data_IF_666657064380
#
_entry.id   IF_666657064380
#
_cell.length_a   1.000
_cell.length_b   1.000
_cell.length_c   1.000
_cell.angle_alpha   90.00
_cell.angle_beta   90.00
_cell.angle_gamma   90.00
#
_symmetry.space_group_name_H-M   'P 1'
#
loop_
_entity.id
_entity.type
_entity.pdbx_description
1 polymer ?
#
# COMPACT_ATOMS: atom_id res chain seq x y z
N UNK A 1 5.55 -29.73 -3.59
CA UNK A 1 5.98 -28.32 -4.55
C UNK A 1 5.00 -27.38 -3.92
N UNK A 2 5.39 -26.53 -3.22
CA UNK A 2 4.23 -25.35 -3.29
C UNK A 2 4.13 -24.51 -4.51
N UNK A 3 3.15 -24.01 -4.86
CA UNK A 3 2.54 -23.43 -5.78
C UNK A 3 3.30 -22.01 -5.43
N UNK A 4 3.06 -20.69 -6.64
CA UNK A 4 3.80 -19.72 -6.61
C UNK A 4 2.88 -18.99 -5.57
N UNK A 5 1.39 -19.00 -5.45
CA UNK A 5 0.73 -18.17 -4.97
C UNK A 5 0.59 -18.47 -3.59
N UNK A 6 1.01 -20.06 -2.83
CA UNK A 6 1.19 -20.82 -1.96
C UNK A 6 2.51 -19.62 -1.11
N UNK A 7 3.49 -19.79 -1.83
CA UNK A 7 4.74 -19.31 -1.44
C UNK A 7 4.46 -17.64 -0.79
N UNK A 8 3.60 -17.06 -1.78
CA UNK A 8 3.55 -15.12 -1.86
C UNK A 8 2.74 -15.28 -0.17
N UNK A 9 1.70 -16.62 -0.18
CA UNK A 9 1.02 -15.94 0.71
C UNK A 9 1.84 -16.32 2.21
N UNK A 10 2.53 -17.12 1.84
CA UNK A 10 3.34 -17.43 2.98
C UNK A 10 4.29 -16.30 3.71
N UNK A 11 4.92 -15.59 2.63
CA UNK A 11 5.70 -14.48 2.98
C UNK A 11 4.95 -13.58 3.22
N UNK A 12 3.71 -12.58 2.92
CA UNK A 12 3.00 -12.15 3.21
C UNK A 12 2.72 -12.21 4.86
N UNK A 13 2.34 -14.10 4.93
CA UNK A 13 2.19 -13.73 6.37
C UNK A 13 2.85 -13.94 7.30
N UNK A 14 4.25 -14.17 6.75
CA UNK A 14 5.66 -13.93 7.87
C UNK A 14 5.76 -12.52 8.17
N UNK A 15 5.28 -12.02 7.03
CA UNK A 15 5.77 -10.24 7.37
C UNK A 15 4.95 -9.60 8.60
N UNK A 16 3.68 -10.53 8.23
CA UNK A 16 2.41 -10.21 9.24
C UNK A 16 2.81 -10.24 10.79
N UNK A 17 3.44 -11.68 10.31
CA UNK A 17 3.82 -11.93 12.13
C UNK A 17 4.91 -11.37 12.78
N UNK A 18 5.70 -10.34 12.03
CA UNK A 18 7.11 -9.88 12.26
C UNK A 18 6.48 -8.19 12.38
N UNK A 19 5.39 -7.58 11.58
CA UNK A 19 5.07 -6.58 12.33
C UNK A 19 3.83 -6.58 13.45
N UNK A 20 3.35 -7.49 13.55
CA UNK A 20 2.44 -7.70 15.09
C UNK A 20 2.69 -8.19 15.99
N UNK A 21 3.98 -8.81 15.61
CA UNK A 21 5.21 -8.85 17.09
C UNK A 21 5.75 -7.82 18.01
N UNK A 22 5.93 -6.86 16.99
CA UNK A 22 6.59 -5.38 17.61
C UNK A 22 5.57 -4.23 17.74
N UNK A 23 4.22 -5.09 17.73
CA UNK A 23 3.13 -3.68 17.78
C UNK A 23 3.17 -3.00 16.53
N UNK A 24 3.31 -3.43 15.41
CA UNK A 24 3.29 -2.77 13.93
C UNK A 24 1.42 -3.14 13.51
N UNK A 25 1.14 -2.19 12.36
CA UNK A 25 0.14 -2.89 11.95
C UNK A 25 0.20 -2.90 9.72
N UNK A 26 -0.70 -3.19 9.65
CA UNK A 26 -0.28 -3.21 7.91
C UNK A 26 -0.93 -1.67 7.81
N UNK A 27 -0.81 -1.00 6.73
CA UNK A 27 -1.58 0.25 6.37
C UNK A 27 -2.46 0.20 5.67
N UNK A 28 -2.74 -1.57 4.77
CA UNK A 28 -3.39 -1.50 3.63
C UNK A 28 -4.34 -2.17 4.13
N UNK A 29 -5.16 -2.00 3.59
CA UNK A 29 -7.14 -2.76 4.46
C UNK A 29 -7.63 -2.74 3.10
N UNK A 30 -8.29 -4.54 3.69
CA UNK A 30 -9.68 -5.31 2.61
C UNK A 30 -10.85 -4.56 2.67
N UNK A 31 -11.80 -3.59 1.97
CA UNK A 31 -12.83 -3.33 2.25
C UNK A 31 -13.71 -4.79 2.92
N UNK A 32 -13.27 -5.71 3.74
CA UNK A 32 -14.05 -6.43 4.24
C UNK A 32 -13.75 -6.99 5.45
N UNK A 33 -14.59 -6.73 6.51
CA UNK A 33 -14.11 -6.49 8.36
C UNK A 33 -15.14 -7.77 8.78
N UNK A 34 -14.62 -8.38 9.61
CA UNK A 34 -15.28 -9.30 10.72
C UNK A 34 -16.19 -8.59 11.66
N UNK A 35 -17.56 -8.59 11.91
CA UNK A 35 -17.98 -7.73 12.96
C UNK A 35 -17.79 -8.93 14.30
N UNK A 36 -18.27 -7.86 15.88
CA UNK A 36 -18.17 -8.52 16.52
C UNK A 36 -19.18 -9.90 16.86
N UNK A 37 -19.63 -10.16 16.33
CA UNK A 37 -20.50 -11.86 15.76
C UNK A 37 -19.41 -12.54 15.12
N UNK A 38 -18.24 -12.24 14.29
CA UNK A 38 -17.26 -13.29 13.79
C UNK A 38 -18.12 -12.84 12.18
N UNK A 39 -18.99 -12.72 11.61
CA UNK A 39 -19.66 -12.06 10.24
C UNK A 39 -18.81 -11.25 9.54
N UNK A 40 -18.55 -11.42 8.24
CA UNK A 40 -18.19 -10.55 7.30
C UNK A 40 -19.23 -9.27 6.76
N UNK A 41 -18.59 -8.23 6.61
CA UNK A 41 -19.34 -7.14 6.46
C UNK A 41 -18.51 -5.96 5.58
N UNK A 42 -18.82 -5.70 4.07
CA UNK A 42 -18.68 -4.76 3.41
C UNK A 42 -18.23 -3.30 4.44
N UNK A 43 -16.96 -2.73 4.31
CA UNK A 43 -17.25 -1.28 4.78
C UNK A 43 -16.98 -0.30 3.85
N UNK A 44 -17.45 -0.91 2.28
CA UNK A 44 -17.69 0.51 1.40
C UNK A 44 -19.34 -0.12 0.76
N UNK A 45 -19.45 0.68 -0.16
CA UNK A 45 -21.12 0.70 -0.44
C UNK A 45 -21.27 1.26 -1.90
N UNK A 46 -21.97 1.34 -3.09
CA UNK A 46 -22.59 2.01 -3.98
C UNK A 46 -21.62 1.76 -5.01
N UNK A 47 -20.95 2.68 -5.62
CA UNK A 47 -19.99 2.32 -6.35
C UNK A 47 -18.83 2.39 -6.81
N UNK A 48 -18.43 2.10 -5.03
CA UNK A 48 -17.01 1.44 -4.54
C UNK A 48 -16.81 0.38 -4.71
N UNK A 49 -18.51 -0.32 -4.03
CA UNK A 49 -18.58 -2.07 -4.16
C UNK A 49 -18.48 -2.25 -5.27
N UNK A 50 -19.23 -1.54 -6.76
CA UNK A 50 -19.59 -2.08 -7.70
C UNK A 50 -17.96 -2.49 -8.15
N UNK A 51 -17.01 -1.28 -7.91
CA UNK A 51 -15.71 -1.19 -8.38
C UNK A 51 -15.12 -2.55 -7.91
N UNK A 52 -15.25 -2.75 -6.59
CA UNK A 52 -14.98 -3.88 -5.88
C UNK A 52 -14.63 -5.08 -6.39
N UNK A 53 -16.04 -5.41 -6.78
CA UNK A 53 -16.94 -6.52 -7.68
C UNK A 53 -16.24 -6.80 -8.51
N UNK A 54 -16.06 -5.57 -9.72
CA UNK A 54 -15.65 -5.38 -10.81
C UNK A 54 -14.49 -5.86 -10.76
N UNK A 55 -13.05 -5.50 -10.09
CA UNK A 55 -11.82 -5.74 -9.61
C UNK A 55 -11.67 -6.88 -9.25
N UNK A 56 -12.47 -7.57 -8.48
CA UNK A 56 -12.43 -9.10 -8.03
C UNK A 56 -12.81 -9.97 -8.97
N UNK A 57 -13.66 -9.72 -9.62
CA UNK A 57 -14.02 -10.72 -10.36
C UNK A 57 -13.76 -10.90 -12.13
N UNK A 58 -12.99 -9.60 -11.94
CA UNK A 58 -12.10 -9.11 -13.45
C UNK A 58 -13.06 -8.85 -14.87
N UNK A 59 -13.96 -8.04 -14.85
CA UNK A 59 -15.22 -7.81 -15.43
C UNK A 59 -14.44 -6.07 -15.70
N UNK A 60 -14.42 -5.71 -17.09
CA UNK A 60 -14.22 -4.36 -17.41
C UNK A 60 -15.94 -3.54 -17.11
N UNK A 61 -16.51 -3.75 -16.84
CA UNK A 61 -17.54 -2.96 -16.46
C UNK A 61 -18.86 -3.76 -15.53
N UNK A 62 -19.94 -3.08 -15.36
CA UNK A 62 -20.85 -3.75 -13.99
C UNK A 62 -21.98 -4.35 -14.85
N UNK A 63 -21.66 -4.47 -16.05
CA UNK A 63 -22.91 -4.89 -17.02
C UNK A 63 -22.19 -6.32 -17.13
N UNK A 64 -20.88 -6.73 -17.39
CA UNK A 64 -20.34 -7.45 -17.35
C UNK A 64 -19.87 -8.36 -16.32
N UNK A 65 -20.79 -8.10 -15.09
CA UNK A 65 -20.78 -8.49 -13.77
C UNK A 65 -22.65 -9.58 -13.75
N UNK A 66 -22.00 -10.90 -13.49
CA UNK A 66 -23.19 -12.08 -13.56
C UNK A 66 -24.05 -11.49 -12.21
N UNK A 67 -25.33 -11.50 -12.45
CA UNK A 67 -26.25 -11.29 -10.95
C UNK A 67 -25.77 -11.89 -9.80
N UNK A 68 -24.89 -13.03 -9.85
CA UNK A 68 -24.80 -13.07 -8.71
C UNK A 68 -23.43 -12.67 -7.92
N UNK A 69 -22.72 -12.38 -9.01
CA UNK A 69 -21.35 -11.22 -8.70
C UNK A 69 -21.93 -10.19 -8.25
N UNK A 70 -22.96 -9.57 -8.65
CA UNK A 70 -23.45 -8.18 -8.35
C UNK A 70 -23.94 -8.01 -6.70
N UNK A 71 -24.98 -9.10 -6.24
CA UNK A 71 -25.47 -9.69 -5.56
C UNK A 71 -24.46 -10.13 -3.98
N UNK A 72 -23.43 -10.83 -4.40
CA UNK A 72 -22.62 -11.63 -3.39
C UNK A 72 -22.14 -11.03 -2.57
N UNK A 73 -22.24 -11.81 -1.33
CA UNK A 73 -22.22 -10.72 0.25
C UNK A 73 -21.21 -11.37 0.51
N UNK A 74 -20.17 -10.51 1.21
CA UNK A 74 -18.92 -9.98 1.57
C UNK A 74 -18.19 -11.62 1.96
N UNK A 75 -18.81 -12.54 2.66
CA UNK A 75 -18.82 -14.13 2.69
C UNK A 75 -17.86 -14.70 0.95
N UNK A 76 -19.19 -14.66 0.67
CA UNK A 76 -19.25 -15.31 -0.78
C UNK A 76 -17.80 -14.43 -1.62
N UNK A 77 -17.40 -13.55 -1.29
CA UNK A 77 -16.48 -12.43 -1.96
C UNK A 77 -15.13 -12.86 -1.24
N UNK A 78 -15.14 -13.27 -0.08
CA UNK A 78 -14.29 -13.55 0.48
C UNK A 78 -13.73 -14.83 0.67
N UNK A 79 -14.23 -15.99 0.09
CA UNK A 79 -14.32 -17.37 -0.12
C UNK A 79 -13.71 -17.76 -1.73
N UNK A 80 -14.34 -16.64 -2.59
CA UNK A 80 -13.82 -16.50 -3.88
C UNK A 80 -12.23 -16.00 -3.79
N UNK A 81 -12.10 -14.87 -3.50
CA UNK A 81 -10.47 -14.30 -3.25
C UNK A 81 -9.49 -15.59 -2.91
N UNK A 82 -10.22 -16.10 -1.30
CA UNK A 82 -9.43 -16.88 -0.96
C UNK A 82 -9.14 -18.46 -1.85
N UNK A 83 -10.07 -19.01 -2.55
CA UNK A 83 -10.12 -20.10 -3.49
C UNK A 83 -9.03 -19.71 -4.10
N UNK A 84 -8.80 -21.31 -5.06
CA UNK A 84 -7.21 -21.83 -5.65
C UNK A 84 -7.57 -20.57 -7.37
N UNK A 85 -8.96 -20.40 -7.01
CA UNK A 85 -9.19 -19.23 -8.66
C UNK A 85 -8.71 -18.12 -8.67
N UNK A 86 -8.26 -17.44 -7.46
CA UNK A 86 -7.93 -16.39 -7.45
C UNK A 86 -6.18 -16.26 -6.56
N UNK A 87 -6.29 -16.72 -5.13
CA UNK A 87 -5.54 -16.09 -4.37
C UNK A 87 -4.83 -17.28 -4.01
N UNK A 88 -5.37 -18.69 -3.86
CA UNK A 88 -4.85 -20.04 -3.60
C UNK A 88 -4.40 -19.63 -2.01
N UNK A 89 -5.65 -19.63 -0.91
CA UNK A 89 -4.74 -19.23 0.13
C UNK A 89 -5.21 -20.26 1.25
N UNK A 90 -4.21 -21.04 2.03
CA UNK A 90 -4.32 -22.01 2.62
C UNK A 90 -5.49 -21.92 3.70
N UNK A 91 -6.64 -23.40 3.81
CA UNK A 91 -8.02 -23.67 4.90
C UNK A 91 -7.01 -23.14 6.32
N UNK A 92 -5.50 -23.73 6.76
CA UNK A 92 -4.80 -23.57 8.07
C UNK A 92 -5.15 -21.92 8.46
N UNK A 93 -4.84 -20.77 7.93
CA UNK A 93 -4.98 -19.69 8.31
C UNK A 93 -6.62 -19.50 8.95
N UNK A 94 -6.70 -18.75 10.18
CA UNK A 94 -8.01 -18.12 10.27
C UNK A 94 -8.40 -16.97 9.53
N UNK A 95 -9.87 -16.44 9.38
CA UNK A 95 -10.61 -15.67 8.96
C UNK A 95 -10.01 -14.51 8.77
N UNK A 96 -9.40 -14.15 10.16
CA UNK A 96 -8.75 -12.87 10.86
C UNK A 96 -7.39 -12.64 9.96
N UNK A 97 -6.72 -13.75 9.87
CA UNK A 97 -5.25 -13.61 8.86
C UNK A 97 -5.55 -13.47 7.47
N UNK A 98 -6.28 -14.28 7.14
CA UNK A 98 -6.90 -14.54 5.34
C UNK A 98 -7.57 -13.24 5.10
N UNK A 99 -7.69 -12.05 5.95
CA UNK A 99 -8.53 -10.74 5.59
C UNK A 99 -6.81 -10.02 5.58
N UNK A 100 -6.21 -9.86 6.27
CA UNK A 100 -4.80 -9.31 6.64
C UNK A 100 -4.11 -10.19 4.66
N UNK A 101 -4.24 -10.98 4.71
CA UNK A 101 -3.07 -11.65 3.61
C UNK A 101 -3.76 -10.82 2.26
N UNK A 102 -5.30 -11.29 2.32
CA UNK A 102 -5.96 -10.80 1.27
C UNK A 102 -5.97 -9.26 1.14
N UNK A 103 -5.68 -8.40 2.18
CA UNK A 103 -5.33 -6.80 2.26
C UNK A 103 -4.21 -6.76 1.06
N UNK A 104 -3.33 -7.27 1.65
CA UNK A 104 -2.11 -7.26 1.19
C UNK A 104 -1.81 -7.86 -0.66
N UNK A 105 -2.42 -9.28 -0.36
CA UNK A 105 -2.13 -9.70 -2.12
C UNK A 105 -3.41 -8.45 -3.14
N UNK A 106 -4.34 -8.05 -2.43
CA UNK A 106 -5.14 -7.44 -3.57
C UNK A 106 -4.46 -6.02 -3.85
N UNK A 107 -4.06 -5.40 -2.99
CA UNK A 107 -3.10 -4.27 -3.07
C UNK A 107 -2.02 -4.01 -4.27
N UNK A 108 -1.22 -5.41 -3.73
CA UNK A 108 -0.29 -5.60 -5.41
C UNK A 108 -0.76 -6.26 -6.55
N UNK A 109 -2.04 -6.75 -6.70
CA UNK A 109 -2.78 -7.37 -8.01
C UNK A 109 -3.27 -6.36 -8.63
N UNK A 110 -4.45 -5.23 -7.64
CA UNK A 110 -4.57 -3.74 -8.10
C UNK A 110 -3.37 -3.18 -9.16
N UNK A 111 -1.91 -3.03 -8.49
CA UNK A 111 -1.29 -2.41 -9.31
C UNK A 111 -0.35 -3.84 -9.59
N UNK A 112 -0.47 -4.85 -10.37
CA UNK A 112 -0.15 -5.78 -11.32
C UNK A 112 0.79 -5.25 -13.03
N UNK A 113 0.08 -4.15 -13.61
CA UNK A 113 0.26 -3.87 -14.36
C UNK A 113 1.28 -2.96 -14.81
N UNK A 114 1.88 -2.56 -13.28
CA UNK A 114 2.71 -1.38 -12.98
C UNK A 114 3.97 -1.97 -12.43
N UNK A 115 4.57 -3.03 -13.26
CA UNK A 115 5.69 -3.98 -12.93
C UNK A 115 6.90 -3.44 -12.04
N UNK A 116 6.89 -1.62 -12.00
CA UNK A 116 8.54 -1.58 -11.35
C UNK A 116 7.93 -0.49 -10.56
N UNK A 117 6.46 -0.06 -9.92
CA UNK A 117 6.19 0.56 -8.69
C UNK A 117 5.96 -0.44 -7.70
N UNK A 118 7.04 -0.31 -6.61
CA UNK A 118 6.44 -0.55 -5.25
C UNK A 118 5.24 -0.30 -4.63
N UNK A 119 4.77 -1.10 -3.66
CA UNK A 119 3.20 -1.63 -3.16
C UNK A 119 3.82 -1.05 -1.53
N UNK A 120 3.51 0.14 -0.94
CA UNK A 120 3.28 0.12 0.37
C UNK A 120 2.48 -0.69 1.46
N UNK A 121 2.55 -1.72 1.81
CA UNK A 121 1.72 -2.51 2.39
C UNK A 121 1.93 -2.20 4.41
N UNK A 122 3.05 -1.24 4.31
CA UNK A 122 3.14 -0.62 5.84
C UNK A 122 4.08 0.47 6.00
N UNK A 123 3.75 1.88 6.73
CA UNK A 123 4.12 2.62 6.96
C UNK A 123 4.25 2.95 8.55
N UNK A 124 5.48 3.81 8.86
CA UNK A 124 6.32 4.23 10.11
C UNK A 124 6.23 2.83 11.03
N UNK A 125 6.22 1.70 10.56
CA UNK A 125 7.33 0.54 11.06
C UNK A 125 8.47 0.97 12.08
N UNK A 126 8.60 0.57 13.41
CA UNK A 126 9.16 0.11 14.20
C UNK A 126 10.43 -0.13 13.92
N UNK A 127 11.74 0.17 14.89
CA UNK A 127 13.19 -0.16 14.33
C UNK A 127 12.91 -2.03 14.59
N UNK A 128 12.16 -2.19 15.38
CA UNK A 128 12.64 -3.73 16.04
C UNK A 128 12.19 -4.52 14.42
N UNK A 129 10.56 -4.11 13.61
CA UNK A 129 9.85 -4.83 13.07
C UNK A 129 11.20 -4.18 11.28
N UNK A 130 11.75 -2.58 11.53
CA UNK A 130 12.62 -2.70 10.05
C UNK A 130 13.61 -3.89 10.36
N UNK A 131 14.70 -4.24 11.75
CA UNK A 131 15.56 -5.20 11.91
C UNK A 131 15.47 -6.28 11.64
N UNK A 132 14.07 -6.82 11.74
CA UNK A 132 14.05 -7.62 11.80
C UNK A 132 13.18 -8.69 10.32
N UNK A 133 12.38 -7.69 9.46
CA UNK A 133 12.56 -7.69 8.26
C UNK A 133 13.86 -7.93 7.12
N UNK A 134 14.88 -6.92 7.25
CA UNK A 134 16.04 -6.64 7.09
C UNK A 134 17.17 -8.17 7.21
N UNK A 135 16.78 -8.93 8.55
CA UNK A 135 17.15 -9.92 8.74
C UNK A 135 16.72 -11.44 8.18
N UNK A 136 15.45 -11.29 7.70
CA UNK A 136 14.76 -12.32 7.22
C UNK A 136 14.80 -12.25 5.65
N UNK A 137 15.06 -11.07 4.53
CA UNK A 137 15.04 -10.78 3.34
C UNK A 137 14.96 -11.70 2.38
N UNK A 138 16.13 -12.65 3.04
CA UNK A 138 16.49 -13.53 1.59
C UNK A 138 15.03 -14.47 2.11
N UNK A 139 14.42 -14.69 3.22
CA UNK A 139 12.89 -15.81 3.16
C UNK A 139 11.72 -14.75 2.60
N UNK A 140 11.70 -13.54 2.60
CA UNK A 140 11.21 -12.78 2.18
C UNK A 140 10.62 -12.22 1.08
N UNK A 141 10.77 -13.27 0.18
CA UNK A 141 11.03 -12.53 -1.47
C UNK A 141 10.38 -11.81 -2.04
N UNK A 142 11.10 -10.88 -2.58
CA UNK A 142 9.54 -9.96 -2.88
C UNK A 142 9.25 -8.68 -1.97
N UNK A 143 9.64 -8.44 -0.44
CA UNK A 143 9.43 -7.70 0.30
C UNK A 143 10.71 -6.86 0.50
N UNK A 144 10.55 -5.33 0.99
CA UNK A 144 11.74 -4.96 0.79
C UNK A 144 11.11 -3.30 1.98
N UNK A 145 12.33 -2.94 2.61
CA UNK A 145 11.71 -2.14 3.83
C UNK A 145 12.74 -1.01 3.96
N UNK A 146 12.21 0.48 3.36
CA UNK A 146 13.03 1.41 3.44
C UNK A 146 13.33 2.83 4.12
N UNK A 147 13.99 3.47 4.64
CA UNK A 147 13.81 4.74 5.37
C UNK A 147 13.63 5.79 4.27
N UNK A 148 12.27 6.38 5.18
CA UNK A 148 11.73 7.80 4.09
C UNK A 148 11.60 8.71 5.19
N UNK A 149 12.84 9.74 5.04
CA UNK A 149 12.32 11.60 5.58
C UNK A 149 10.94 11.86 5.21
N UNK A 150 10.25 11.79 6.50
CA UNK A 150 8.51 11.78 6.48
C UNK A 150 8.85 13.39 7.20
N UNK A 151 8.67 14.78 6.60
CA UNK A 151 7.97 16.05 7.38
C UNK A 151 6.58 15.98 8.44
N UNK A 152 7.20 16.31 9.25
CA UNK A 152 5.97 16.54 10.10
C UNK A 152 5.99 17.50 10.75
N UNK A 153 4.82 18.48 10.79
CA UNK A 153 4.14 19.75 10.95
C UNK A 153 3.44 19.56 12.27
N UNK A 154 4.58 20.51 13.39
CA UNK A 154 3.41 20.66 14.42
C UNK A 154 2.97 21.76 14.40
N UNK A 155 1.34 21.20 15.45
CA UNK A 155 0.51 22.55 14.68
C UNK A 155 -0.25 23.00 13.50
N UNK A 156 0.18 22.26 13.08
CA UNK A 156 -0.37 22.37 11.26
C UNK A 156 -1.55 23.18 10.99
N UNK A 157 -2.57 23.15 12.05
CA UNK A 157 -3.77 23.57 11.96
C UNK A 157 -3.66 25.05 12.02
N UNK A 158 -2.80 25.77 12.93
CA UNK A 158 -2.53 26.96 12.53
C UNK A 158 -1.84 27.91 11.91
N UNK A 159 -0.63 26.67 11.29
CA UNK A 159 -0.11 27.52 10.58
C UNK A 159 -0.11 26.70 9.45
N UNK A 160 -0.71 26.05 8.80
CA UNK A 160 -0.54 25.58 7.77
C UNK A 160 -0.89 26.35 6.10
N UNK A 161 -1.24 27.58 6.26
CA UNK A 161 -1.50 28.46 5.23
C UNK A 161 -0.09 29.27 5.03
N UNK A 162 0.68 29.60 6.22
CA UNK A 162 2.45 30.02 6.30
C UNK A 162 3.35 28.88 5.68
N UNK A 163 3.15 27.78 6.78
CA UNK A 163 4.13 26.82 6.11
C UNK A 163 4.05 25.96 4.89
N UNK A 164 2.63 25.98 4.55
CA UNK A 164 2.48 25.35 2.89
C UNK A 164 2.47 23.69 2.81
N UNK A 165 2.24 23.04 2.22
CA UNK A 165 3.01 21.82 2.28
C UNK A 165 3.94 21.23 0.87
N UNK A 166 4.06 19.68 1.23
CA UNK A 166 5.01 19.45 -0.03
C UNK A 166 4.32 18.22 -0.76
N UNK A 167 5.00 17.79 -2.15
CA UNK A 167 3.93 17.17 -3.01
C UNK A 167 4.67 16.67 -3.81
N UNK A 168 4.43 15.56 -4.51
CA UNK A 168 5.26 15.09 -6.02
C UNK A 168 5.44 16.29 -7.00
N UNK A 169 7.05 16.00 -7.49
CA UNK A 169 7.11 16.70 -8.16
C UNK A 169 6.43 16.98 -9.67
N UNK A 170 6.16 17.80 -10.41
CA UNK A 170 5.49 17.31 -11.41
C UNK A 170 6.51 17.85 -12.92
N UNK A 171 6.05 17.39 -13.54
CA UNK A 171 7.04 17.14 -15.21
C UNK A 171 8.05 18.77 -15.03
N UNK A 172 6.53 19.59 -15.39
CA UNK A 172 7.32 21.13 -15.20
C UNK A 172 8.02 21.61 -14.64
N UNK A 173 7.88 21.29 -12.98
CA UNK A 173 8.94 21.70 -11.97
C UNK A 173 10.08 20.62 -11.72
N UNK A 174 10.37 19.87 -12.32
CA UNK A 174 11.68 18.56 -12.54
C UNK A 174 12.32 19.34 -13.71
N UNK A 175 11.78 20.03 -14.85
CA UNK A 175 12.21 20.58 -15.83
C UNK A 175 13.19 21.76 -15.38
N UNK A 176 12.21 22.83 -14.41
CA UNK A 176 12.77 23.96 -14.28
C UNK A 176 13.42 23.66 -13.00
N UNK A 177 13.79 23.20 -12.47
CA UNK A 177 14.33 23.00 -11.29
C UNK A 177 15.68 22.21 -11.66
N UNK A 178 15.67 21.20 -12.40
CA UNK A 178 16.93 20.54 -12.71
C UNK A 178 17.70 21.36 -13.54
N UNK A 179 16.98 22.00 -14.66
CA UNK A 179 18.08 23.31 -15.52
C UNK A 179 18.96 24.26 -14.70
N UNK A 180 18.25 24.36 -13.61
CA UNK A 180 19.81 25.27 -12.89
C UNK A 180 20.40 24.57 -11.25
N UNK A 181 20.65 23.28 -11.94
CA UNK A 181 21.25 22.42 -10.66
C UNK A 181 22.04 21.55 -11.45
N UNK A 182 22.97 21.03 -10.68
CA UNK A 182 24.30 19.69 -11.22
C UNK A 182 23.86 18.73 -11.55
N UNK A 183 24.46 17.75 -11.53
CA UNK A 183 23.65 16.45 -12.46
C UNK A 183 23.52 15.71 -11.28
N UNK A 184 24.62 16.03 -10.11
CA UNK A 184 24.44 15.18 -8.77
C UNK A 184 23.24 15.64 -7.80
N UNK A 185 22.57 16.75 -8.30
CA UNK A 185 21.80 17.29 -7.35
C UNK A 185 20.23 18.07 -7.96
N UNK A 186 20.15 16.60 -8.95
CA UNK A 186 18.71 17.06 -9.72
C UNK A 186 17.95 16.26 -9.07
N UNK A 187 16.58 16.74 -8.94
CA UNK A 187 15.53 15.86 -8.89
C UNK A 187 14.79 14.73 -10.01
N UNK A 188 14.60 13.42 -8.74
CA UNK A 188 13.86 12.52 -9.77
C UNK A 188 12.50 12.86 -9.88
N UNK A 189 11.83 12.08 -10.52
CA UNK A 189 10.17 12.44 -10.99
C UNK A 189 9.66 11.79 -9.75
N UNK A 190 9.85 11.03 -8.61
CA UNK A 190 9.31 10.88 -7.36
C UNK A 190 9.34 11.52 -6.52
N UNK A 191 10.51 12.84 -6.37
CA UNK A 191 10.52 13.63 -5.24
C UNK A 191 9.28 14.23 -4.98
N UNK A 192 9.70 14.42 -3.70
CA UNK A 192 8.63 15.51 -3.26
C UNK A 192 9.07 16.93 -3.08
N UNK A 193 8.50 18.19 -2.97
CA UNK A 193 8.90 19.63 -3.38
C UNK A 193 7.29 20.21 -2.34
N UNK A 194 8.49 21.41 -2.24
CA UNK A 194 7.45 22.28 -1.65
C UNK A 194 6.93 22.88 -2.41
N UNK A 195 5.12 23.19 -2.13
CA UNK A 195 4.31 23.51 -3.23
C UNK A 195 3.24 24.86 -2.92
N UNK A 196 4.12 24.89 -1.74
CA UNK A 196 3.41 26.46 -1.26
C UNK A 196 4.24 26.95 0.01
N UNK A 197 3.80 28.02 0.15
CA UNK A 197 4.09 28.44 1.75
C UNK A 197 5.82 28.50 2.20
N UNK A 198 6.35 28.83 3.19
CA UNK A 198 7.47 28.48 3.50
C UNK A 198 8.11 27.03 2.88
N UNK A 199 7.52 26.02 2.52
CA UNK A 199 8.16 24.70 1.86
C UNK A 199 8.60 24.98 0.46
N UNK A 200 7.97 26.00 -0.33
CA UNK A 200 8.72 26.30 -1.08
C UNK A 200 9.29 27.59 -1.23
N UNK A 201 9.39 28.34 -0.61
CA UNK A 201 10.50 29.67 -0.64
C UNK A 201 11.49 28.61 -0.39
N UNK A 202 11.97 27.76 0.83
CA UNK A 202 12.91 27.51 1.51
C UNK A 202 13.05 26.03 1.04
N UNK A 203 12.63 25.77 -0.38
CA UNK A 203 12.67 24.43 -1.14
C UNK A 203 14.45 23.91 -1.04
N UNK A 204 15.31 24.69 -1.66
CA UNK A 204 16.75 24.76 -2.01
C UNK A 204 17.59 24.66 -0.38
N UNK A 205 16.82 24.94 0.64
CA UNK A 205 17.25 24.68 1.89
C UNK A 205 17.05 23.34 2.45
N UNK A 206 15.74 23.10 2.45
CA UNK A 206 14.95 22.14 3.31
C UNK A 206 14.71 21.09 2.69
N UNK A 207 15.29 20.48 1.36
CA UNK A 207 15.47 19.38 0.54
C UNK A 207 16.22 18.26 1.06
N UNK A 208 17.43 19.13 1.59
CA UNK A 208 19.03 18.11 1.78
C UNK A 208 19.78 18.29 0.56
N UNK A 209 20.99 17.06 0.95
CA UNK A 209 21.53 16.43 0.06
C UNK A 209 21.33 14.48 0.13
N UNK A 210 21.21 14.00 -1.30
CA UNK A 210 21.04 12.59 -0.70
C UNK A 210 22.44 12.23 -0.37
N UNK A 211 22.40 10.74 0.12
CA UNK A 211 24.01 10.30 0.85
C UNK A 211 24.07 10.10 -0.06
N UNK A 212 25.45 9.68 -0.65
CA UNK A 212 26.16 8.89 -1.75
C UNK A 212 26.77 7.90 -0.90
#
# INVERSE_FOLDING_TARGET
NMSVNELRNEIVYKTILILEQNGDSLSVELPIKLDANGNMKFTISGSQLNTFYMNVYGASSVDALTDAQKNATAREVFDYMRSDELFNISGDYSDAYVLKILAVRYEVWLNRYQQYMTVDIANNISQQSYAAITENMDTLLGMDVSIESNRVYNDAIYFSHIIGYIGNISNEELEEYNAKLDEDQQYDSNDMVGKLGLEQSYEDQLRGVDGS
#
